data_IF_613962466907
#
_entry.id   IF_613962466907
#
_cell.length_a   1.000
_cell.length_b   1.000
_cell.length_c   1.000
_cell.angle_alpha   90.00
_cell.angle_beta   90.00
_cell.angle_gamma   90.00
#
_symmetry.space_group_name_H-M   'P 1'
#
loop_
_entity.id
_entity.type
_entity.pdbx_description
1 polymer ?
#
# COMPACT_ATOMS: atom_id res chain seq x y z
N UNK A 1 6.76 20.03 -9.17
CA UNK A 1 6.06 18.62 -8.67
C UNK A 1 4.83 18.67 -8.16
N UNK A 2 3.48 18.52 -9.09
CA UNK A 2 2.27 18.43 -8.26
C UNK A 2 2.08 17.79 -7.06
N UNK A 3 1.66 18.35 -6.23
CA UNK A 3 1.37 17.60 -4.97
C UNK A 3 -0.07 17.21 -4.84
N UNK A 4 -0.24 15.76 -5.06
CA UNK A 4 -1.15 15.03 -5.16
C UNK A 4 -1.55 14.83 -3.63
N UNK A 5 -3.04 15.47 -4.09
CA UNK A 5 -4.20 14.94 -2.28
C UNK A 5 -3.55 13.66 -1.36
N UNK A 6 -3.90 13.94 -0.42
CA UNK A 6 -3.94 12.55 0.88
C UNK A 6 -4.77 11.82 0.21
N UNK A 7 -6.09 12.20 -0.31
CA UNK A 7 -7.17 10.96 -0.45
C UNK A 7 -6.61 10.36 -1.68
N UNK A 8 -6.08 10.73 -2.60
CA UNK A 8 -5.50 10.35 -3.79
C UNK A 8 -4.64 9.20 -3.82
N UNK A 9 -3.63 9.66 -2.65
CA UNK A 9 -2.71 8.55 -1.91
C UNK A 9 -3.24 7.42 -1.35
N UNK A 10 -3.90 7.70 -0.33
CA UNK A 10 -4.41 6.70 0.14
C UNK A 10 -5.53 5.47 -0.50
N UNK A 11 -6.23 6.30 -1.72
CA UNK A 11 -7.34 5.18 -2.49
C UNK A 11 -6.16 4.19 -3.43
N UNK A 12 -4.76 4.44 -4.17
CA UNK A 12 -3.72 4.18 -4.81
C UNK A 12 -3.47 3.12 -4.01
N UNK A 13 -3.12 3.48 -2.93
CA UNK A 13 -1.88 2.28 -2.08
C UNK A 13 -2.11 2.20 -0.37
N UNK A 14 -3.21 3.04 -0.39
CA UNK A 14 -3.54 2.57 1.24
C UNK A 14 -3.87 0.71 1.59
N UNK A 15 -3.42 0.79 2.89
CA UNK A 15 -3.98 -0.41 3.02
C UNK A 15 -5.16 -1.25 2.95
N UNK A 16 -6.35 -1.04 2.79
CA UNK A 16 -7.84 -1.56 2.00
C UNK A 16 -7.67 -1.79 0.79
N UNK A 17 -6.69 -0.88 -0.08
CA UNK A 17 -6.40 -0.79 -2.00
C UNK A 17 -5.91 -2.11 -1.94
N UNK A 18 -5.04 -2.36 -1.10
CA UNK A 18 -4.07 -3.57 -1.16
C UNK A 18 -4.49 -5.06 -0.65
N UNK A 19 -5.52 -4.74 0.20
CA UNK A 19 -6.30 -5.94 0.44
C UNK A 19 -7.15 -6.23 -0.45
N UNK A 20 -7.89 -5.44 -1.64
CA UNK A 20 -8.94 -5.51 -2.35
C UNK A 20 -8.04 -7.14 -3.32
N UNK A 21 -7.27 -6.56 -3.72
CA UNK A 21 -6.75 -7.28 -5.10
C UNK A 21 -5.40 -8.52 -4.64
N UNK A 22 -5.67 -9.77 -5.47
CA UNK A 22 -4.59 -10.47 -5.11
C UNK A 22 -3.47 -10.09 -5.22
N UNK A 23 -2.64 -9.21 -6.31
CA UNK A 23 -1.16 -8.88 -6.16
C UNK A 23 -1.29 -8.08 -4.78
N UNK A 24 -2.17 -7.14 -4.52
CA UNK A 24 -1.75 -6.08 -3.50
C UNK A 24 -1.66 -7.20 -1.75
N UNK A 25 -2.63 -8.16 -2.00
CA UNK A 25 -2.37 -9.31 -1.01
C UNK A 25 -0.87 -9.64 -0.92
N UNK A 26 -0.20 -10.34 -2.26
CA UNK A 26 1.08 -10.46 -2.59
C UNK A 26 2.13 -9.30 -1.72
N UNK A 27 1.82 -8.24 -1.98
CA UNK A 27 2.95 -7.06 -1.39
C UNK A 27 2.81 -7.08 -0.25
N UNK A 28 1.88 -6.75 0.29
CA UNK A 28 2.00 -7.04 1.69
C UNK A 28 2.36 -7.90 2.39
N UNK A 29 2.22 -8.95 1.58
CA UNK A 29 3.17 -10.40 2.43
C UNK A 29 5.07 -10.83 2.32
N UNK A 30 5.16 -10.35 1.35
CA UNK A 30 6.67 -9.64 0.49
C UNK A 30 7.09 -8.60 1.70
N UNK A 31 6.53 -7.41 1.53
CA UNK A 31 7.24 -6.49 2.91
C UNK A 31 6.91 -6.81 4.33
N UNK A 32 5.63 -7.93 4.76
CA UNK A 32 6.30 -8.17 5.92
C UNK A 32 7.02 -9.04 6.09
N UNK A 33 7.20 -10.17 5.28
CA UNK A 33 8.71 -10.98 5.15
C UNK A 33 10.07 -10.21 5.24
N UNK A 34 10.25 -9.22 4.52
CA UNK A 34 11.23 -8.28 4.64
C UNK A 34 11.03 -7.50 6.02
N UNK A 35 10.33 -7.70 6.76
CA UNK A 35 10.16 -6.74 7.92
C UNK A 35 10.27 -5.35 7.76
N UNK A 36 9.83 -4.62 7.18
CA UNK A 36 9.54 -3.11 6.48
C UNK A 36 8.30 -2.89 7.88
N UNK A 37 9.41 -1.95 8.53
CA UNK A 37 8.76 -0.73 9.54
C UNK A 37 7.58 -0.48 9.13
N UNK A 38 7.22 -0.13 7.92
CA UNK A 38 5.84 0.40 7.09
C UNK A 38 5.22 -0.96 6.16
N UNK A 39 4.62 -1.21 6.48
CA UNK A 39 4.49 -2.38 5.37
C UNK A 39 3.10 -1.76 4.07
N UNK A 40 2.39 -0.57 4.37
CA UNK A 40 1.54 0.30 3.44
C UNK A 40 1.63 1.47 3.92
N UNK A 41 1.13 2.46 2.63
CA UNK A 41 1.05 3.70 3.31
C UNK A 41 0.18 4.61 4.05
#
# INVERSE_FOLDING_TARGET
>A
MNQGTKIKRTKKSGFRARLKTKNGKKILAFRRRKKRHKISL
#
